data_IF_691642117662
#
_entry.id   IF_691642117662
#
_cell.length_a   1.000
_cell.length_b   1.000
_cell.length_c   1.000
_cell.angle_alpha   90.00
_cell.angle_beta   90.00
_cell.angle_gamma   90.00
#
_symmetry.space_group_name_H-M   'P 1'
#
loop_
_entity.id
_entity.type
_entity.pdbx_description
1 polymer ?
#
# COMPACT_ATOMS: atom_id res chain seq x y z
N UNK A 1 20.56 10.28 11.79
CA UNK A 1 20.83 9.19 11.54
C UNK A 1 19.84 8.45 10.45
N UNK A 2 20.22 7.70 9.15
CA UNK A 2 19.40 7.09 8.15
C UNK A 2 18.41 6.10 8.83
N UNK A 3 16.74 5.82 8.43
CA UNK A 3 16.01 4.90 8.74
C UNK A 3 16.49 3.76 8.08
N UNK A 4 16.34 2.31 8.66
CA UNK A 4 16.72 1.51 7.94
C UNK A 4 15.52 0.65 7.69
N UNK A 5 14.98 -0.15 7.15
CA UNK A 5 13.76 -1.59 7.24
C UNK A 5 13.44 -2.28 7.87
N UNK A 6 14.72 -2.62 9.09
CA UNK A 6 14.07 -3.39 10.72
C UNK A 6 13.66 -2.14 11.30
N UNK A 7 13.76 -0.83 11.33
CA UNK A 7 13.34 0.26 11.94
C UNK A 7 12.09 0.51 11.65
N UNK A 8 11.39 0.16 10.76
CA UNK A 8 9.83 -0.16 10.05
C UNK A 8 9.09 -1.33 10.57
N UNK A 9 10.01 -2.57 11.09
CA UNK A 9 8.97 -3.58 11.03
C UNK A 9 8.03 -3.34 12.45
N UNK A 10 6.91 -3.71 12.17
CA UNK A 10 5.42 -3.01 13.03
C UNK A 10 5.16 -1.74 12.83
N UNK A 11 5.53 -1.24 11.79
CA UNK A 11 5.04 0.48 11.70
C UNK A 11 3.24 0.37 11.73
N UNK A 12 2.80 -0.67 11.02
CA UNK A 12 1.35 -0.36 10.85
C UNK A 12 0.73 -0.59 12.21
N UNK A 13 1.04 -1.34 12.93
CA UNK A 13 0.76 -1.62 14.11
C UNK A 13 0.88 -0.38 15.16
N UNK A 14 2.04 -0.22 15.32
CA UNK A 14 2.49 1.04 16.44
C UNK A 14 2.23 2.47 16.30
N UNK A 15 2.87 3.04 14.95
CA UNK A 15 3.21 3.79 14.33
C UNK A 15 1.75 4.54 13.58
N UNK A 16 1.69 3.51 12.59
CA UNK A 16 0.08 4.10 11.31
C UNK A 16 -0.29 5.28 12.34
N UNK A 17 -1.23 4.96 13.35
CA UNK A 17 -2.42 5.90 13.51
C UNK A 17 -1.79 7.18 14.09
N UNK A 18 -1.06 7.32 14.96
CA UNK A 18 -0.24 8.75 15.19
C UNK A 18 0.06 9.68 14.06
N UNK A 19 0.62 8.74 12.93
CA UNK A 19 1.40 9.70 11.72
C UNK A 19 -0.24 10.43 11.03
N UNK A 20 -1.08 8.92 10.97
CA UNK A 20 -2.49 9.67 10.23
C UNK A 20 -3.28 10.71 10.64
N UNK A 21 -3.60 10.57 12.25
CA UNK A 21 -3.71 11.45 13.58
C UNK A 21 -3.00 13.26 13.38
N UNK A 22 -1.92 12.79 13.10
CA UNK A 22 -0.69 14.21 12.99
C UNK A 22 -1.37 14.77 11.86
N UNK A 23 -1.36 13.98 10.37
CA UNK A 23 -0.70 14.85 9.07
C UNK A 23 -2.59 14.84 8.81
N UNK A 24 -3.49 14.20 8.58
CA UNK A 24 -4.84 14.32 8.47
C UNK A 24 -6.06 13.70 9.19
N UNK A 25 -6.11 15.21 10.39
CA UNK A 25 -7.05 14.45 11.57
C UNK A 25 -8.53 14.89 10.93
N UNK A 26 -8.86 15.52 9.86
CA UNK A 26 -9.77 16.05 9.14
C UNK A 26 -10.39 15.21 8.14
N UNK A 27 -9.83 14.32 7.72
CA UNK A 27 -9.77 13.46 6.16
C UNK A 27 -11.23 12.42 6.85
N UNK A 28 -11.46 12.61 5.67
CA UNK A 28 -13.14 11.52 5.74
C UNK A 28 -12.76 9.98 6.00
N UNK A 29 -13.24 9.25 7.07
CA UNK A 29 -12.61 8.26 7.43
C UNK A 29 -12.92 6.97 6.59
N UNK A 30 -12.28 6.04 5.95
CA UNK A 30 -12.81 5.00 5.15
C UNK A 30 -13.53 3.97 5.38
N UNK A 31 -14.67 3.84 4.19
CA UNK A 31 -15.84 3.00 4.66
C UNK A 31 -16.19 1.71 3.54
N UNK A 32 -15.97 0.72 4.32
CA UNK A 32 -15.97 -0.26 3.34
C UNK A 32 -17.12 -1.13 3.64
N UNK A 33 -17.89 -1.80 2.48
CA UNK A 33 -19.36 -2.21 2.57
C UNK A 33 -18.96 -3.50 3.27
N UNK A 34 -19.85 -4.82 4.25
CA UNK A 34 -19.37 -5.45 5.04
C UNK A 34 -19.25 -6.73 3.93
N UNK A 35 -19.70 -6.81 2.68
CA UNK A 35 -20.03 -7.99 1.84
C UNK A 35 -18.19 -7.48 1.23
N UNK A 36 -17.35 -6.60 1.47
CA UNK A 36 -15.93 -6.78 1.07
C UNK A 36 -15.23 -7.91 1.33
N UNK A 37 -14.53 -8.55 0.34
CA UNK A 37 -13.78 -9.76 0.13
C UNK A 37 -13.19 -9.88 1.15
N UNK A 38 -13.44 -10.99 2.14
CA UNK A 38 -12.16 -11.43 3.84
C UNK A 38 -10.62 -11.33 3.32
N UNK A 39 -10.03 -10.24 4.15
CA UNK A 39 -8.84 -10.61 4.32
C UNK A 39 -8.27 -12.39 4.84
N UNK A 40 -8.72 -12.91 5.21
CA UNK A 40 -8.27 -14.14 6.76
C UNK A 40 -8.03 -14.96 5.53
N UNK A 41 -8.59 -15.55 4.06
CA UNK A 41 -7.93 -16.48 3.65
C UNK A 41 -6.51 -16.06 2.78
N UNK A 42 -6.30 -14.82 2.58
CA UNK A 42 -4.89 -14.21 2.28
C UNK A 42 -3.99 -14.45 3.72
N UNK A 43 -4.03 -14.08 4.50
CA UNK A 43 -3.59 -14.04 5.58
C UNK A 43 -3.03 -15.35 5.88
N UNK A 44 -3.46 -16.43 6.09
CA UNK A 44 -2.94 -17.96 5.79
C UNK A 44 -1.91 -18.25 5.07
N UNK A 45 -1.77 -17.22 3.87
CA UNK A 45 -0.61 -17.77 2.59
C UNK A 45 0.82 -16.75 3.22
N UNK A 46 0.79 -15.75 3.99
CA UNK A 46 1.80 -15.24 4.58
C UNK A 46 2.67 -15.13 5.56
N UNK A 47 3.99 -14.46 5.41
CA UNK A 47 4.37 -14.81 6.26
C UNK A 47 4.18 -14.32 7.70
N UNK A 48 4.51 -14.74 9.02
CA UNK A 48 3.85 -14.29 9.98
C UNK A 48 4.19 -12.83 9.97
N UNK A 49 5.04 -11.75 10.15
CA UNK A 49 5.08 -10.40 10.17
C UNK A 49 4.33 -9.69 9.21
N UNK A 50 3.78 -10.34 8.03
CA UNK A 50 3.51 -9.36 7.05
C UNK A 50 1.85 -10.03 6.63
N UNK A 51 1.55 -11.34 7.35
CA UNK A 51 0.16 -11.10 8.17
C UNK A 51 -0.36 -10.51 9.09
N UNK A 52 0.77 -10.06 10.16
CA UNK A 52 0.42 -9.08 11.09
C UNK A 52 0.33 -7.82 11.04
N UNK A 53 1.23 -7.30 9.89
CA UNK A 53 1.16 -5.96 9.31
C UNK A 53 -0.60 -5.69 8.61
N UNK A 54 -0.55 -6.96 7.51
CA UNK A 54 -1.67 -6.16 6.78
C UNK A 54 -2.95 -6.42 7.44
N UNK A 55 -3.37 -7.92 8.73
CA UNK A 55 -3.78 -7.80 9.71
C UNK A 55 -4.72 -6.58 10.48
N UNK A 56 -3.47 -5.90 10.87
CA UNK A 56 -3.40 -4.70 11.54
C UNK A 56 -3.98 -3.51 10.69
N UNK A 57 -3.67 -3.64 9.48
CA UNK A 57 -4.08 -2.56 8.25
C UNK A 57 -5.97 -2.90 8.21
N UNK A 58 -6.31 -4.24 7.86
CA UNK A 58 -7.74 -4.76 8.01
C UNK A 58 -8.70 -4.57 8.87
N UNK A 59 -8.23 -4.41 10.66
CA UNK A 59 -8.32 -3.82 11.28
C UNK A 59 -9.25 -2.61 11.53
N UNK A 60 -8.03 -1.61 10.83
CA UNK A 60 -8.12 -0.07 10.61
C UNK A 60 -9.32 0.20 9.67
N UNK A 61 -8.83 -0.37 8.45
CA UNK A 61 -9.94 -0.16 7.46
C UNK A 61 -11.45 -0.63 7.95
N UNK A 62 -11.70 -1.75 8.57
CA UNK A 62 -12.98 -2.34 9.11
C UNK A 62 -13.49 -1.66 9.78
N UNK A 63 -12.50 -0.90 10.74
CA UNK A 63 -13.14 0.00 11.66
C UNK A 63 -14.02 1.18 11.90
N UNK A 64 -14.29 1.51 10.51
CA UNK A 64 -14.35 2.71 9.95
C UNK A 64 -14.30 4.01 10.55
N UNK A 65 -12.87 4.16 10.95
CA UNK A 65 -12.13 4.87 11.96
C UNK A 65 -10.15 5.58 10.96
N UNK A 66 -10.34 4.46 10.15
CA UNK A 66 -8.79 5.19 9.14
C UNK A 66 -9.48 6.03 8.09
N UNK A 67 -8.31 7.26 8.64
CA UNK A 67 -8.60 8.27 7.45
C UNK A 67 -8.46 7.82 5.98
N UNK A 68 -8.96 8.76 5.01
CA UNK A 68 -8.42 8.74 3.41
C UNK A 68 -7.48 9.19 3.30
N UNK A 69 -6.57 7.98 3.28
CA UNK A 69 -5.12 8.04 2.33
C UNK A 69 -4.97 7.41 1.53
N UNK A 70 -5.00 6.27 1.10
CA UNK A 70 -5.10 5.71 0.31
C UNK A 70 -5.91 4.99 -0.87
N UNK A 71 -7.07 6.21 -0.72
CA UNK A 71 -8.10 6.12 -1.98
C UNK A 71 -8.66 4.74 -1.68
N UNK A 72 -8.89 4.17 -0.45
CA UNK A 72 -9.66 2.94 -0.18
C UNK A 72 -10.93 3.04 -0.34
N UNK A 73 -11.70 2.60 -1.37
CA UNK A 73 -13.30 2.45 -1.70
C UNK A 73 -13.90 1.04 -1.28
N UNK A 74 -14.95 0.80 -2.28
CA UNK A 74 -15.36 -0.36 -1.92
C UNK A 74 -15.34 -1.49 -3.59
N UNK A 75 -14.28 -0.16 -4.41
CA UNK A 75 -13.98 -0.66 -5.44
C UNK A 75 -12.71 -0.98 -5.96
N UNK A 76 -11.69 -0.37 -4.47
CA UNK A 76 -10.28 -0.64 -4.27
C UNK A 76 -9.62 -1.47 -3.49
N UNK A 77 -10.84 -1.74 -2.41
CA UNK A 77 -10.08 -2.30 -1.28
C UNK A 77 -10.63 -4.10 -1.49
N UNK A 78 -9.75 -5.08 -1.19
CA UNK A 78 -10.20 -6.58 -1.02
C UNK A 78 -10.80 -6.37 -2.74
N UNK A 79 -10.44 -5.68 -3.51
CA UNK A 79 -10.97 -6.12 -5.05
C UNK A 79 -10.80 -7.50 -5.36
N UNK A 80 -11.92 -7.93 -6.45
CA UNK A 80 -11.60 -9.54 -6.97
C UNK A 80 -12.04 -9.54 -8.45
N UNK A 81 -10.54 -9.73 -8.85
CA UNK A 81 -9.98 -9.55 -10.20
C UNK A 81 -10.68 -10.61 -11.13
N UNK A 82 -11.02 -11.65 -10.51
CA UNK A 82 -11.42 -12.67 -11.11
C UNK A 82 -13.30 -12.35 -11.68
N UNK A 83 -13.63 -12.01 -10.34
CA UNK A 83 -15.30 -11.57 -10.89
C UNK A 83 -15.24 -10.11 -11.34
N UNK A 84 -14.35 -9.54 -11.24
CA UNK A 84 -14.66 -8.02 -12.34
C UNK A 84 -13.82 -8.32 -13.88
N UNK A 85 -13.26 -9.71 -14.09
CA UNK A 85 -13.13 -10.32 -15.15
C UNK A 85 -11.60 -9.39 -15.51
N UNK A 86 -10.76 -9.14 -14.83
CA UNK A 86 -9.45 -8.43 -14.68
C UNK A 86 -8.42 -9.76 -14.75
N UNK A 87 -7.50 -9.06 -15.65
CA UNK A 87 -6.69 -10.22 -16.19
C UNK A 87 -5.35 -9.92 -14.26
N UNK A 88 -4.66 -10.64 -14.72
CA UNK A 88 -3.37 -10.31 -13.22
C UNK A 88 -1.97 -11.01 -13.57
N UNK A 89 -1.37 -10.48 -14.44
CA UNK A 89 -0.08 -11.10 -15.13
C UNK A 89 1.22 -10.15 -13.87
N UNK A 90 1.99 -11.40 -13.36
CA UNK A 90 3.24 -10.48 -12.76
C UNK A 90 4.30 -9.75 -13.77
N UNK A 91 5.15 -9.09 -13.35
CA UNK A 91 6.19 -8.19 -13.85
C UNK A 91 6.68 -8.73 -15.41
N UNK A 92 6.50 -9.92 -15.59
CA UNK A 92 7.42 -10.91 -16.25
C UNK A 92 6.16 -10.86 -17.94
N UNK A 93 5.29 -10.36 -17.41
CA UNK A 93 4.28 -10.19 -18.30
C UNK A 93 3.64 -11.74 -19.30
N UNK A 94 3.67 -12.96 -18.26
CA UNK A 94 3.78 -14.15 -18.75
C UNK A 94 2.95 -15.05 -17.06
N UNK A 95 3.59 -14.90 -16.71
CA UNK A 95 2.99 -15.62 -15.19
C UNK A 95 1.57 -15.30 -15.03
N UNK A 96 0.86 -15.94 -15.05
CA UNK A 96 -0.23 -15.64 -14.54
C UNK A 96 -0.97 -15.83 -13.14
N UNK A 97 -1.61 -14.47 -12.32
CA UNK A 97 -1.49 -15.15 -11.21
C UNK A 97 -3.09 -14.83 -10.99
N UNK A 98 -3.74 -15.20 -9.60
CA UNK A 98 -4.93 -14.99 -9.29
C UNK A 98 -5.38 -14.72 -7.97
N UNK A 99 -6.48 -13.87 -7.62
CA UNK A 99 -7.35 -13.27 -6.63
C UNK A 99 -6.26 -14.35 -5.04
N UNK A 100 -5.97 -15.34 -5.54
CA UNK A 100 -5.60 -16.09 -4.20
C UNK A 100 -4.39 -15.59 -3.93
N UNK A 101 -3.11 -14.84 -4.80
CA UNK A 101 -1.65 -14.47 -4.92
C UNK A 101 -1.77 -12.98 -4.52
N UNK A 102 -2.70 -12.51 -4.45
CA UNK A 102 -2.92 -10.83 -4.73
C UNK A 102 -3.88 -10.38 -3.43
N UNK A 103 -3.79 -9.61 -2.51
CA UNK A 103 -5.00 -8.71 -1.59
C UNK A 103 -4.78 -7.30 -1.79
N UNK A 104 -5.51 -6.53 -2.83
CA UNK A 104 -5.90 -5.59 -2.86
C UNK A 104 -6.16 -4.17 -1.90
N UNK A 105 -5.48 -3.27 -1.33
CA UNK A 105 -5.78 -2.46 -0.14
C UNK A 105 -5.48 -1.18 -0.39
N UNK A 106 -5.72 -0.77 -1.22
CA UNK A 106 -6.13 0.84 -2.14
C UNK A 106 -6.04 1.14 -3.37
N UNK A 107 -6.17 2.31 -4.27
CA UNK A 107 -5.67 2.70 -5.21
C UNK A 107 -5.19 4.01 -5.49
N UNK A 108 -4.38 4.22 -6.42
CA UNK A 108 -3.33 5.19 -6.58
C UNK A 108 -4.66 7.09 -7.15
N UNK A 109 -5.20 6.72 -7.47
CA UNK A 109 -6.34 7.73 -7.63
C UNK A 109 -6.69 7.65 -9.43
N UNK A 110 -5.96 6.77 -10.06
CA UNK A 110 -5.83 6.86 -11.19
C UNK A 110 -6.72 5.62 -11.99
N UNK A 111 -6.60 4.65 -10.60
CA UNK A 111 -7.57 3.56 -11.20
C UNK A 111 -6.90 2.16 -11.08
N UNK A 112 -5.66 2.63 -10.26
CA UNK A 112 -4.40 1.61 -10.29
C UNK A 112 -4.50 1.03 -9.27
N UNK A 113 -4.56 -0.29 -9.07
CA UNK A 113 -4.78 -0.83 -7.43
C UNK A 113 -3.07 -1.09 -6.87
N UNK A 114 -3.14 -1.04 -5.33
CA UNK A 114 -2.35 -1.52 -4.91
C UNK A 114 -2.41 -2.81 -3.64
N UNK A 115 -1.89 -3.35 -4.30
CA UNK A 115 -1.59 -5.12 -3.77
C UNK A 115 -0.48 -5.55 -3.08
N UNK A 116 -0.82 -6.60 -1.88
CA UNK A 116 0.00 -7.12 -1.73
C UNK A 116 0.13 -8.21 -1.79
N UNK A 117 1.41 -9.06 -2.10
CA UNK A 117 1.58 -10.40 -3.01
C UNK A 117 1.86 -11.51 -1.67
N UNK A 118 2.01 -12.70 -2.33
CA UNK A 118 2.07 -13.73 -0.86
C UNK A 118 3.16 -13.83 -0.42
N UNK A 119 4.36 -12.73 -1.20
CA UNK A 119 5.78 -12.88 -0.58
C UNK A 119 5.49 -11.92 0.31
N UNK A 120 5.08 -11.46 0.70
CA UNK A 120 5.03 -9.89 1.54
C UNK A 120 5.34 -8.79 0.85
N UNK A 121 5.24 -8.39 -0.48
CA UNK A 121 5.98 -7.30 -0.47
C UNK A 121 4.39 -6.79 -1.55
N UNK A 122 4.68 -5.22 -1.49
CA UNK A 122 3.27 -4.43 -2.25
C UNK A 122 3.54 -4.38 -3.61
N UNK A 123 3.31 -4.37 -4.68
CA UNK A 123 3.08 -3.85 -5.73
C UNK A 123 1.99 -3.37 -6.47
N UNK A 124 2.10 -2.20 -7.25
CA UNK A 124 1.23 -1.33 -8.23
C UNK A 124 0.65 -2.16 -9.41
N UNK A 125 -0.97 -2.81 -9.46
CA UNK A 125 -1.36 -3.88 -10.29
C UNK A 125 -2.09 -2.33 -11.61
N UNK A 126 -1.56 -2.68 -12.40
CA UNK A 126 -1.51 -1.14 -13.54
C UNK A 126 -3.27 -1.60 -14.42
N UNK A 127 -4.09 -1.20 -14.75
CA UNK A 127 -5.43 -1.88 -15.16
C UNK A 127 -5.18 -1.72 -16.71
N UNK A 128 -4.50 -0.70 -17.23
CA UNK A 128 -4.29 -0.74 -18.68
C UNK A 128 -4.01 -2.09 -19.42
N UNK A 129 -2.72 -2.80 -18.46
CA UNK A 129 -2.42 -3.95 -19.45
C UNK A 129 -2.23 -5.04 -18.08
N UNK A 130 -3.10 -4.68 -17.42
CA UNK A 130 -3.39 -5.89 -16.30
C UNK A 130 -2.39 -6.49 -15.72
N UNK A 131 -0.89 -6.06 -15.63
CA UNK A 131 0.28 -6.72 -14.64
C UNK A 131 0.36 -5.88 -13.45
N UNK A 132 0.94 -7.08 -13.06
CA UNK A 132 2.28 -6.19 -11.47
C UNK A 132 3.08 -5.60 -12.20
N UNK A 133 3.29 -4.24 -11.57
CA UNK A 133 4.57 -3.19 -12.09
C UNK A 133 5.80 -3.54 -11.36
N UNK A 134 6.78 -4.09 -12.10
CA UNK A 134 7.85 -4.80 -11.26
C UNK A 134 8.57 -3.14 -10.77
N UNK A 135 9.29 -2.50 -11.29
CA UNK A 135 9.82 -1.25 -10.93
C UNK A 135 9.13 -0.31 -9.96
N UNK A 136 7.66 -1.01 -9.45
CA UNK A 136 7.57 -0.35 -8.54
C UNK A 136 6.68 -0.48 -6.89
N UNK A 137 7.97 -1.88 -6.91
CA UNK A 137 7.81 -2.44 -5.26
C UNK A 137 8.22 -2.00 -4.70
N UNK A 138 7.48 -2.73 -3.26
CA UNK A 138 7.99 -2.26 -2.01
C UNK A 138 8.48 -3.70 -0.96
N UNK A 139 9.08 -3.63 0.03
CA UNK A 139 9.36 -5.12 0.16
C UNK A 139 8.66 -5.37 1.55
N UNK A 140 7.69 -4.82 1.81
CA UNK A 140 6.67 -5.19 2.83
C UNK A 140 5.65 -4.08 3.01
N UNK A 141 4.69 -4.38 3.49
CA UNK A 141 3.50 -3.50 3.90
C UNK A 141 3.75 -2.33 4.75
N UNK A 142 5.05 -2.74 6.00
CA UNK A 142 4.96 -1.59 6.70
C UNK A 142 6.00 -0.55 6.00
N UNK A 143 6.71 -0.54 5.48
CA UNK A 143 8.08 0.35 4.51
C UNK A 143 6.88 0.68 3.79
N UNK A 144 5.80 0.13 2.77
CA UNK A 144 4.79 0.82 2.19
C UNK A 144 4.14 2.14 2.28
N UNK A 145 3.38 1.42 3.71
CA UNK A 145 2.46 2.27 4.47
C UNK A 145 3.65 4.10 5.09
N UNK A 146 4.43 3.24 5.66
CA UNK A 146 5.25 4.56 6.15
C UNK A 146 5.53 5.41 5.02
N UNK A 147 6.35 4.68 3.63
CA UNK A 147 6.14 5.45 2.98
C UNK A 147 5.20 6.53 2.15
N UNK A 148 4.10 5.91 1.62
CA UNK A 148 2.50 6.35 1.32
C UNK A 148 2.07 7.62 2.28
N UNK A 149 2.16 7.59 3.44
CA UNK A 149 1.76 8.10 4.56
C UNK A 149 2.51 9.59 4.03
N UNK A 150 3.85 9.49 4.40
CA UNK A 150 4.30 10.99 4.13
C UNK A 150 4.76 11.50 3.09
N UNK A 151 4.68 10.56 1.85
CA UNK A 151 4.40 11.36 0.51
C UNK A 151 3.30 12.18 0.59
N UNK A 152 1.95 11.73 0.75
CA UNK A 152 0.98 12.27 0.80
C UNK A 152 0.49 13.71 1.86
N UNK A 153 1.61 13.41 3.38
CA UNK A 153 2.04 14.44 3.92
C UNK A 153 2.76 15.60 3.13
N UNK A 154 3.73 15.37 2.48
CA UNK A 154 4.34 16.15 1.95
C UNK A 154 3.42 16.71 0.90
N UNK A 155 2.57 16.36 -0.07
CA UNK A 155 2.15 16.56 -1.20
C UNK A 155 0.85 17.38 -0.52
N UNK A 156 0.70 17.76 0.79
CA UNK A 156 -0.42 18.29 1.26
C UNK A 156 0.17 19.18 2.20
N UNK A 157 1.29 19.83 1.77
CA UNK A 157 2.37 20.64 2.70
C UNK A 157 1.95 20.81 4.11
N UNK A 158 2.19 19.12 4.47
CA UNK A 158 1.95 18.98 5.70
C UNK A 158 3.23 18.81 6.35
N UNK A 159 4.39 18.28 5.84
CA UNK A 159 5.55 17.67 6.13
C UNK A 159 6.89 18.19 4.55
N UNK A 160 7.82 18.41 5.33
CA UNK A 160 8.69 18.69 4.21
C UNK A 160 9.46 18.19 3.64
N UNK A 161 9.40 17.93 2.07
CA UNK A 161 10.28 17.02 1.65
C UNK A 161 11.87 16.68 1.84
N UNK A 162 12.17 17.93 2.31
CA UNK A 162 13.66 17.50 3.36
C UNK A 162 13.76 17.04 4.24
N UNK A 163 12.45 16.79 4.96
CA UNK A 163 12.85 15.56 6.32
C UNK A 163 12.20 14.62 6.18
N UNK A 164 12.77 14.01 5.03
CA UNK A 164 12.04 12.40 4.53
C UNK A 164 12.71 12.41 3.49
N UNK A 165 13.62 12.77 2.45
CA UNK A 165 14.49 12.37 1.43
C UNK A 165 15.44 11.29 1.58
N UNK A 166 16.06 11.61 2.57
CA UNK A 166 17.64 10.84 2.87
C UNK A 166 17.20 9.64 3.47
N UNK A 167 15.75 9.30 4.24
CA UNK A 167 15.02 8.13 4.31
C UNK A 167 14.57 7.19 3.72
N UNK A 168 13.97 8.44 2.29
CA UNK A 168 13.67 7.25 1.18
C UNK A 168 14.55 7.09 0.30
N UNK A 169 15.71 7.84 0.78
CA UNK A 169 16.76 7.18 -0.81
C UNK A 169 17.71 5.91 0.48
N UNK A 170 17.66 6.34 1.53
CA UNK A 170 18.03 4.96 2.74
C UNK A 170 17.08 3.51 2.57
N UNK A 171 16.20 3.61 2.72
CA UNK A 171 15.22 2.63 2.42
C UNK A 171 15.36 2.32 1.10
N UNK A 172 15.49 2.71 -0.11
CA UNK A 172 15.93 1.73 -1.21
C UNK A 172 14.66 1.32 -2.18
N UNK A 173 13.43 1.51 -1.61
CA UNK A 173 12.49 0.86 -2.36
C UNK A 173 12.03 1.31 -4.14
N UNK A 174 11.97 0.43 -4.82
CA UNK A 174 11.39 0.67 -5.69
C UNK A 174 10.64 1.51 -6.27
N UNK A 175 9.37 1.01 -5.95
CA UNK A 175 8.52 2.28 -5.93
C UNK A 175 8.14 3.94 -5.19
N UNK A 176 9.46 4.05 -4.54
CA UNK A 176 9.29 5.17 -3.89
C UNK A 176 10.73 6.10 -4.38
N UNK A 177 11.39 5.29 -5.47
CA UNK A 177 12.69 5.58 -5.71
C UNK A 177 12.82 5.93 -7.53
N UNK A 178 11.58 5.35 -8.47
CA UNK A 178 11.63 4.96 -9.83
C UNK A 178 11.65 6.79 -10.16
N UNK A 179 12.79 6.60 -10.96
CA UNK A 179 12.81 8.50 -11.46
C UNK A 179 11.52 9.00 -12.25
N UNK A 180 10.73 8.15 -12.93
CA UNK A 180 9.86 8.77 -13.77
C UNK A 180 8.18 8.75 -12.24
N UNK A 181 8.32 7.48 -11.85
CA UNK A 181 7.04 7.06 -11.21
C UNK A 181 6.94 6.98 -9.87
N UNK A 182 7.95 6.90 -9.10
CA UNK A 182 8.42 6.96 -7.57
C UNK A 182 8.16 8.35 -7.07
N UNK A 183 7.37 8.01 -5.93
CA UNK A 183 6.80 8.54 -4.80
C UNK A 183 7.58 9.97 -4.62
N UNK A 184 9.23 10.08 -4.70
CA UNK A 184 9.95 10.92 -4.23
C UNK A 184 9.84 11.57 -5.66
N UNK A 185 9.68 11.32 -6.97
CA UNK A 185 9.66 12.52 -8.25
C UNK A 185 8.26 13.09 -7.96
N UNK A 186 7.16 12.26 -7.22
CA UNK A 186 5.90 13.30 -6.98
C UNK A 186 6.03 14.29 -5.62
N UNK A 187 6.98 14.28 -4.82
CA UNK A 187 6.58 15.16 -3.63
C UNK A 187 7.12 16.40 -3.87
N UNK A 188 6.15 17.27 -4.52
CA UNK A 188 6.65 19.06 -5.18
C UNK A 188 5.97 19.56 -3.56
#
# INVERSE_FOLDING_TARGET
>A
MTLTLADLVGYTDRDLDADLARWFPDATPVQVPEQTRPVTPFLARLAPADAAALAALDRRVRSGRLPQFLDIFSWSYGFDFGENGCGLLDSDYTTELTDDDVYSIGADGGGNLYVVLTNGQVAVWFHEEEVLEGGTRFDNLDVFLWSFVRYRAVRAGKLARSAVEADFVALGQDGALEPNLGLLNYMK
#
